data_IF_390847669932
#
_entry.id   IF_390847669932
#
_cell.length_a   1.000
_cell.length_b   1.000
_cell.length_c   1.000
_cell.angle_alpha   90.00
_cell.angle_beta   90.00
_cell.angle_gamma   90.00
#
_symmetry.space_group_name_H-M   'P 1'
#
loop_
_entity.id
_entity.type
_entity.pdbx_description
1 polymer ?
#
# COMPACT_ATOMS: atom_id res chain seq x y z
N UNK A 1 -8.70 -6.04 17.35
CA UNK A 1 -7.42 -4.82 17.60
C UNK A 1 -8.66 -3.87 18.63
N UNK A 2 -8.07 -3.92 19.50
CA UNK A 2 -8.46 -2.89 20.88
C UNK A 2 -8.20 -1.65 20.61
N UNK A 3 -8.94 -0.81 19.39
CA UNK A 3 -9.27 0.68 18.92
C UNK A 3 -10.31 1.19 20.28
N UNK A 4 -9.84 2.08 20.96
CA UNK A 4 -10.77 2.85 21.91
C UNK A 4 -12.03 3.75 20.70
N UNK A 5 -12.50 3.84 22.08
CA UNK A 5 -14.05 4.56 21.13
C UNK A 5 -13.54 6.00 20.69
N UNK A 6 -12.44 6.35 20.79
CA UNK A 6 -11.71 8.00 20.32
C UNK A 6 -11.24 7.50 19.19
N UNK A 7 -10.32 6.48 19.27
CA UNK A 7 -9.44 6.38 18.66
C UNK A 7 -10.79 6.16 17.00
N UNK A 8 -11.81 5.36 16.97
CA UNK A 8 -12.33 4.83 16.00
C UNK A 8 -13.09 6.25 15.34
N UNK A 9 -13.20 7.10 16.52
CA UNK A 9 -13.91 8.17 15.90
C UNK A 9 -13.38 8.83 15.17
N UNK A 10 -12.03 9.31 15.24
CA UNK A 10 -11.26 10.03 14.76
C UNK A 10 -10.82 9.54 13.19
N UNK A 11 -10.61 7.88 13.18
CA UNK A 11 -10.42 7.65 12.08
C UNK A 11 -11.33 7.84 11.16
N UNK A 12 -12.79 7.88 11.90
CA UNK A 12 -13.68 7.45 10.54
C UNK A 12 -14.41 9.19 10.53
N UNK A 13 -14.34 10.40 11.38
CA UNK A 13 -13.95 11.94 10.79
C UNK A 13 -13.21 12.02 9.82
N UNK A 14 -11.75 11.50 9.79
CA UNK A 14 -11.09 12.10 9.04
C UNK A 14 -11.21 11.52 7.91
N UNK A 15 -11.98 10.19 7.66
CA UNK A 15 -12.17 9.90 5.95
C UNK A 15 -13.57 10.44 5.96
N UNK A 16 -13.94 11.06 6.61
CA UNK A 16 -15.60 11.82 6.47
C UNK A 16 -15.46 13.47 5.58
N UNK A 17 -14.85 13.59 6.62
CA UNK A 17 -14.28 15.13 6.32
C UNK A 17 -14.12 15.52 4.33
N UNK A 18 -13.43 14.68 4.10
CA UNK A 18 -13.07 14.80 2.70
C UNK A 18 -14.42 14.93 1.97
N UNK A 19 -15.65 14.10 2.04
CA UNK A 19 -16.89 14.03 1.26
C UNK A 19 -17.81 15.01 1.57
N UNK A 20 -17.99 15.47 2.97
CA UNK A 20 -18.25 16.71 3.38
C UNK A 20 -17.87 18.07 3.21
N UNK A 21 -16.88 18.24 2.47
CA UNK A 21 -16.42 19.48 1.86
C UNK A 21 -16.33 20.06 1.34
N UNK A 22 -16.69 18.42 0.02
CA UNK A 22 -16.95 18.84 -1.79
C UNK A 22 -18.41 19.03 -2.08
N UNK A 23 -19.39 19.16 -1.14
CA UNK A 23 -20.68 19.17 -0.89
C UNK A 23 -21.64 18.06 -1.92
N UNK A 24 -21.47 16.67 -1.33
CA UNK A 24 -22.06 15.94 -2.73
C UNK A 24 -23.41 15.95 -3.03
N UNK A 25 -23.47 15.69 -4.08
CA UNK A 25 -24.83 14.99 -4.95
C UNK A 25 -25.48 13.67 -4.49
N UNK A 26 -25.81 13.20 -2.87
CA UNK A 26 -25.41 12.78 -2.13
C UNK A 26 -25.59 11.83 -1.38
N UNK A 27 -25.57 10.75 -2.67
CA UNK A 27 -25.24 9.32 -2.36
C UNK A 27 -24.46 8.61 -3.36
N UNK A 28 -24.09 8.90 -4.60
CA UNK A 28 -23.52 8.11 -5.78
C UNK A 28 -21.39 8.29 -5.36
N UNK A 29 -21.81 9.87 -5.24
CA UNK A 29 -20.01 9.94 -4.62
C UNK A 29 -19.53 9.66 -3.70
N UNK A 30 -20.23 10.24 -2.28
CA UNK A 30 -20.30 9.22 -0.68
C UNK A 30 -20.07 7.24 -0.92
N UNK A 31 -20.78 6.70 -1.84
CA UNK A 31 -20.53 5.41 -2.11
C UNK A 31 -19.42 5.16 -2.71
N UNK A 32 -19.04 6.04 -4.04
CA UNK A 32 -17.99 5.70 -4.39
C UNK A 32 -16.16 5.71 -3.95
N UNK A 33 -16.46 7.13 -2.87
CA UNK A 33 -15.29 7.02 -1.64
C UNK A 33 -15.09 6.01 -0.88
N UNK A 34 -16.36 5.87 -0.41
CA UNK A 34 -16.40 4.55 0.55
C UNK A 34 -15.87 3.27 -0.11
N UNK A 35 -16.26 3.46 -1.00
CA UNK A 35 -16.02 1.94 -1.88
C UNK A 35 -13.87 2.30 -2.20
N UNK A 36 -13.74 2.92 -2.70
CA UNK A 36 -12.54 3.27 -2.73
C UNK A 36 -11.35 3.54 -2.03
N UNK A 37 -11.94 4.00 -0.99
CA UNK A 37 -10.86 3.83 1.04
C UNK A 37 -10.95 2.41 1.42
N UNK A 38 -12.14 1.59 1.40
CA UNK A 38 -11.95 0.29 1.75
C UNK A 38 -11.60 -0.60 0.50
N UNK A 39 -11.54 -0.62 -1.00
CA UNK A 39 -10.76 -1.22 -1.44
C UNK A 39 -8.94 -0.89 -1.55
N UNK A 40 -8.47 0.45 -1.52
CA UNK A 40 -7.05 1.21 -0.69
C UNK A 40 -6.87 -0.17 0.34
N UNK A 41 -7.28 0.37 1.33
CA UNK A 41 -7.41 -0.51 2.58
C UNK A 41 -6.71 -1.89 2.27
N UNK A 42 -8.27 -2.66 2.22
CA UNK A 42 -7.57 -4.07 1.32
C UNK A 42 -6.70 -3.98 0.83
N UNK A 43 -6.56 -3.55 -0.52
CA UNK A 43 -4.92 -3.64 -0.94
C UNK A 43 -3.56 -3.57 -0.20
N UNK A 44 -3.48 -2.61 0.54
CA UNK A 44 -2.22 -2.12 1.73
C UNK A 44 -2.36 -3.24 2.67
N UNK A 45 -3.52 -3.87 3.31
CA UNK A 45 -3.46 -4.74 4.41
C UNK A 45 -3.19 -6.37 4.06
N UNK A 46 -4.16 -6.66 3.03
CA UNK A 46 -4.29 -8.12 2.58
C UNK A 46 -3.16 -8.71 1.21
N UNK A 47 -2.61 -7.47 0.99
CA UNK A 47 -1.40 -8.25 0.11
C UNK A 47 -1.89 -8.20 -1.32
N UNK A 48 -3.09 -7.91 -1.99
CA UNK A 48 -3.89 -8.00 -3.18
C UNK A 48 -3.74 -6.74 -3.87
N UNK A 49 -2.62 -7.18 -5.17
CA UNK A 49 -2.11 -6.28 -5.77
C UNK A 49 -2.84 -5.69 -6.79
N UNK A 50 -3.91 -4.21 -6.62
CA UNK A 50 -4.59 -4.09 -7.60
C UNK A 50 -3.54 -3.17 -9.01
N UNK A 51 -3.81 -3.34 -10.31
CA UNK A 51 -2.99 -2.71 -11.17
C UNK A 51 -2.91 -1.19 -11.11
N UNK A 52 -3.92 -0.59 -10.48
CA UNK A 52 -3.63 0.78 -10.33
C UNK A 52 -3.68 1.51 -8.91
N UNK A 53 -3.34 0.84 -8.06
CA UNK A 53 -3.05 1.32 -6.74
C UNK A 53 -1.68 0.95 -6.36
N UNK A 54 -0.96 1.82 -5.40
CA UNK A 54 -0.04 1.54 -4.97
C UNK A 54 0.31 -0.01 -4.00
N UNK A 55 1.21 -0.88 -4.15
CA UNK A 55 1.34 -1.84 -3.97
C UNK A 55 1.03 -2.16 -2.32
N UNK A 56 1.14 -3.19 -1.39
CA UNK A 56 1.29 -3.51 0.03
C UNK A 56 2.65 -3.43 0.17
N UNK A 57 3.84 -3.85 -0.53
CA UNK A 57 4.89 -3.36 -0.58
C UNK A 57 5.63 -2.14 -0.32
N UNK A 58 4.43 -1.27 -0.71
CA UNK A 58 4.76 0.12 -0.89
C UNK A 58 4.46 1.17 0.66
N UNK A 59 3.06 0.38 1.30
CA UNK A 59 2.66 0.97 2.12
C UNK A 59 3.46 0.49 3.47
N UNK A 60 4.36 -1.03 3.27
CA UNK A 60 5.28 -1.30 4.22
C UNK A 60 6.40 -1.06 4.39
N UNK A 61 7.17 -0.70 3.17
CA UNK A 61 8.37 0.34 2.85
C UNK A 61 8.36 1.58 3.67
N UNK A 62 6.80 2.02 3.79
CA UNK A 62 6.78 3.22 4.28
C UNK A 62 7.21 3.01 5.96
N UNK A 63 6.37 2.27 6.38
CA UNK A 63 6.56 1.98 7.72
C UNK A 63 7.60 1.31 7.84
N UNK A 64 8.66 1.21 7.33
CA UNK A 64 9.73 0.62 7.80
C UNK A 64 11.11 1.57 7.89
N UNK A 65 10.75 2.41 6.94
CA UNK A 65 12.16 3.49 6.55
C UNK A 65 11.58 4.97 7.30
N UNK A 66 10.35 5.30 7.06
CA UNK A 66 9.63 6.26 7.69
C UNK A 66 10.32 7.48 7.06
N UNK A 67 11.35 7.62 6.26
CA UNK A 67 11.89 8.88 5.43
C UNK A 67 11.73 8.61 3.89
N UNK A 68 10.74 7.83 3.75
CA UNK A 68 10.28 7.47 2.17
C UNK A 68 8.79 7.25 1.56
N UNK A 69 8.51 7.28 0.35
CA UNK A 69 6.99 7.06 -0.16
C UNK A 69 5.62 7.41 0.91
N UNK A 70 6.10 8.63 0.91
CA UNK A 70 4.67 9.23 2.16
C UNK A 70 3.43 9.72 0.85
N UNK A 71 3.36 9.65 -0.34
CA UNK A 71 2.38 9.59 -0.91
C UNK A 71 1.40 8.28 -0.97
N UNK A 72 0.44 8.33 -0.57
CA UNK A 72 -1.05 7.31 -1.22
C UNK A 72 -1.67 6.93 -2.38
N UNK A 73 -0.48 7.64 -3.37
CA UNK A 73 -0.45 7.55 -4.69
C UNK A 73 1.22 7.40 -5.49
N UNK A 74 1.23 6.41 -6.46
CA UNK A 74 3.02 6.08 -7.04
C UNK A 74 3.12 7.67 -7.96
N UNK A 75 2.11 8.31 -8.42
CA UNK A 75 2.31 9.67 -9.12
C UNK A 75 3.36 10.81 -8.12
N UNK A 76 2.78 11.46 -7.15
CA UNK A 76 3.05 12.27 -6.00
C UNK A 76 4.33 11.71 -6.01
N UNK A 77 4.82 10.06 -5.52
CA UNK A 77 6.09 10.18 -4.91
C UNK A 77 7.07 9.62 -6.12
N UNK A 78 6.65 9.64 -7.27
CA UNK A 78 7.64 9.50 -8.22
C UNK A 78 8.09 11.04 -8.42
N UNK A 79 6.85 12.22 -8.45
CA UNK A 79 7.27 13.77 -9.11
C UNK A 79 7.80 13.69 -7.93
N UNK A 80 7.98 13.76 -6.09
CA UNK A 80 9.12 13.76 -5.68
C UNK A 80 10.06 13.71 -4.90
N UNK A 81 10.15 12.09 -6.12
CA UNK A 81 11.66 10.99 -6.19
C UNK A 81 11.42 10.53 -4.62
N UNK A 82 10.81 10.76 -3.79
CA UNK A 82 10.73 9.75 -2.57
C UNK A 82 10.30 8.28 -2.60
N UNK A 83 10.28 7.70 -3.62
CA UNK A 83 10.42 6.31 -4.07
C UNK A 83 11.37 5.65 -4.55
N UNK A 84 12.76 6.20 -5.02
CA UNK A 84 13.69 6.02 -5.62
C UNK A 84 14.21 4.68 -4.35
N UNK A 85 14.44 5.30 -3.22
CA UNK A 85 14.65 4.37 -2.03
C UNK A 85 13.55 2.69 -2.51
N UNK A 86 12.41 3.16 -2.73
CA UNK A 86 11.79 2.00 -2.56
C UNK A 86 11.86 0.94 -3.98
N UNK A 87 12.34 1.60 -5.30
CA UNK A 87 12.54 1.10 -6.22
C UNK A 87 14.16 -0.49 -6.08
N UNK A 88 14.82 1.01 -5.88
CA UNK A 88 16.12 -0.06 -5.25
C UNK A 88 15.91 -1.03 -4.47
N UNK A 89 14.94 -0.86 -3.47
CA UNK A 89 14.69 -1.97 -2.37
C UNK A 89 13.76 -3.12 -3.50
N UNK A 90 12.40 -3.13 -3.76
CA UNK A 90 12.18 -3.87 -4.74
C UNK A 90 12.97 -4.78 -5.50
N UNK A 91 14.13 -3.86 -6.02
CA UNK A 91 14.98 -4.51 -6.89
C UNK A 91 16.13 -5.76 -6.30
N UNK A 92 16.23 -5.65 -5.14
CA UNK A 92 17.16 -6.08 -4.55
C UNK A 92 16.18 -7.31 -3.45
N UNK A 93 15.01 -7.24 -3.48
CA UNK A 93 14.15 -8.56 -3.28
C UNK A 93 13.68 -9.30 -4.10
N UNK A 94 13.93 -8.72 -5.34
CA UNK A 94 13.31 -9.73 -6.98
C UNK A 94 14.67 -10.33 -6.94
N UNK A 95 16.37 -10.03 -6.70
CA UNK A 95 17.52 -10.52 -7.21
C UNK A 95 17.54 -11.61 -6.18
N UNK A 96 17.03 -11.81 -4.58
CA UNK A 96 17.48 -12.45 -3.74
C UNK A 96 16.74 -13.58 -3.98
N UNK A 97 15.11 -13.24 -4.05
CA UNK A 97 14.26 -14.39 -4.90
C UNK A 97 15.04 -15.29 -5.84
N UNK A 98 15.39 -14.37 -6.93
CA UNK A 98 15.48 -15.34 -8.08
C UNK A 98 16.93 -16.19 -7.22
N UNK A 99 17.84 -16.02 -6.83
CA UNK A 99 19.22 -16.16 -5.88
C UNK A 99 18.80 -17.53 -4.89
N UNK A 100 17.65 -17.53 -4.31
CA UNK A 100 17.13 -18.79 -3.77
C UNK A 100 16.74 -19.61 -4.60
N UNK A 101 15.76 -19.26 -5.56
CA UNK A 101 14.67 -20.00 -6.70
C UNK A 101 15.89 -21.21 -6.99
N UNK A 102 17.29 -20.41 -7.79
CA UNK A 102 18.26 -21.12 -7.96
C UNK A 102 19.12 -22.45 -7.02
N UNK A 103 19.54 -21.69 -6.16
CA UNK A 103 19.82 -22.51 -4.81
C UNK A 103 18.83 -23.65 -4.85
N UNK A 104 17.37 -23.44 -4.01
CA UNK A 104 16.75 -24.70 -4.17
C UNK A 104 16.45 -25.68 -5.41
N UNK A 105 16.94 -25.43 -6.71
CA UNK A 105 16.80 -25.97 -7.46
C UNK A 105 17.98 -26.81 -8.16
N UNK A 106 18.34 -25.92 -7.23
CA UNK A 106 20.17 -26.94 -7.58
C UNK A 106 20.22 -28.14 -6.40
N UNK A 107 19.65 -27.83 -5.45
CA UNK A 107 20.01 -28.62 -4.31
C UNK A 107 18.96 -29.84 -4.98
N UNK A 108 17.50 -29.37 -5.09
CA UNK A 108 16.78 -30.67 -5.35
C UNK A 108 17.32 -31.55 -6.33
N UNK A 109 18.42 -31.15 -7.02
CA UNK A 109 18.97 -31.66 -8.58
C UNK A 109 20.21 -33.04 -8.01
N UNK A 110 20.98 -32.20 -7.05
CA UNK A 110 22.11 -33.06 -5.98
C UNK A 110 21.81 -34.08 -5.17
N UNK A 111 20.36 -33.70 -4.95
CA UNK A 111 19.47 -34.78 -3.87
C UNK A 111 19.07 -36.05 -4.80
N UNK A 112 18.85 -36.07 -6.47
CA UNK A 112 18.65 -37.22 -6.42
C UNK A 112 19.55 -38.32 -7.68
#
# INVERSE_FOLDING_TARGET
MYCTGTEYFLLLSAAAVGPILMNPHILLTLWVWYAFVHLRSVNEHTGYEFPWLPTAEHHNYHHIINNACYSHSFFLDWLHGTDKGFRSYMSRKKALNNFTERLETSNANYSK
#
